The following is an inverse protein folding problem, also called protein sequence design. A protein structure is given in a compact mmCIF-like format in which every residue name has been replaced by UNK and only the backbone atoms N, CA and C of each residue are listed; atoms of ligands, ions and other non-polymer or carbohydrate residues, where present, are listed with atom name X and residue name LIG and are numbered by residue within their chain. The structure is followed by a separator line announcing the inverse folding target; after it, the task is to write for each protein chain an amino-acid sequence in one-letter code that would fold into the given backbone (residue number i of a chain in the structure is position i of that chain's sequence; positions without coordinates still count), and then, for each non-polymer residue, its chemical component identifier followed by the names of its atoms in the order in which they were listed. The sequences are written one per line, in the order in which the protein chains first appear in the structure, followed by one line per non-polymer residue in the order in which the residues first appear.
data_IF_630785539837
#
_entry.id   IF_630785539837
#
_cell.length_a   1.000
_cell.length_b   1.000
_cell.length_c   1.000
_cell.angle_alpha   90.00
_cell.angle_beta   90.00
_cell.angle_gamma   90.00
#
_symmetry.space_group_name_H-M   'P 1'
#
loop_
_entity.id
_entity.type
_entity.pdbx_description
1 polymer ?
#
# COMPACT_ATOMS: atom_id res chain seq x y z
N UNK A 1 -10.25 27.32 2.30
CA UNK A 1 -10.22 26.48 3.29
C UNK A 1 -10.55 25.06 2.73
N UNK A 2 -9.73 23.82 2.47
CA UNK A 2 -10.05 23.12 2.51
C UNK A 2 -10.64 22.19 3.66
N UNK A 3 -12.32 22.01 3.58
CA UNK A 3 -13.07 21.41 4.81
C UNK A 3 -12.82 19.37 4.66
N UNK A 4 -12.11 19.36 5.12
CA UNK A 4 -11.36 18.50 5.48
C UNK A 4 -12.74 17.65 6.53
N UNK A 5 -13.14 16.31 6.37
CA UNK A 5 -14.15 16.21 7.96
C UNK A 5 -13.32 14.48 7.84
N UNK A 6 -13.83 14.52 9.53
CA UNK A 6 -13.05 13.03 9.56
C UNK A 6 -14.50 11.82 9.04
N UNK A 7 -14.23 10.92 8.76
CA UNK A 7 -15.17 10.27 8.37
C UNK A 7 -14.76 8.57 8.91
N UNK A 8 -14.34 8.48 10.09
CA UNK A 8 -14.34 7.17 11.18
C UNK A 8 -13.23 6.84 11.40
N UNK A 9 -13.11 5.05 11.50
CA UNK A 9 -12.07 4.19 11.80
C UNK A 9 -12.67 2.86 11.98
N UNK A 10 -11.39 2.37 10.95
CA UNK A 10 -11.05 1.16 10.65
C UNK A 10 -10.81 0.08 11.25
N UNK A 11 -11.42 -0.60 12.40
CA UNK A 11 -10.54 -1.99 12.93
C UNK A 11 -10.46 -2.68 11.60
N UNK A 12 -8.66 -2.79 11.92
CA UNK A 12 -7.81 -4.40 11.33
C UNK A 12 -7.88 -5.06 11.91
N UNK A 13 -6.95 -6.11 11.02
CA UNK A 13 -6.05 -7.65 11.48
C UNK A 13 -4.86 -7.73 10.98
N UNK A 14 -3.71 -7.57 11.65
CA UNK A 14 -2.79 -7.71 10.33
C UNK A 14 -2.60 -9.20 10.53
N UNK A 15 -1.81 -9.58 9.12
CA UNK A 15 -1.63 -10.77 8.49
C UNK A 15 -0.48 -10.67 7.92
N UNK A 16 -0.07 -11.97 7.59
CA UNK A 16 0.99 -12.46 6.82
C UNK A 16 0.68 -12.87 5.70
N UNK A 17 1.14 -12.88 4.86
CA UNK A 17 0.33 -13.18 3.18
C UNK A 17 0.78 -15.02 3.46
N UNK A 18 -0.01 -15.69 2.84
CA UNK A 18 0.10 -17.10 2.70
C UNK A 18 -0.09 -17.19 1.45
N UNK A 19 0.88 -17.65 0.43
CA UNK A 19 0.32 -18.04 -1.31
C UNK A 19 0.24 -16.50 -1.69
N UNK A 20 -1.02 -15.60 -2.10
CA UNK A 20 -1.01 -14.54 -2.73
C UNK A 20 -2.20 -13.55 -2.14
N UNK A 21 -2.20 -12.68 -1.81
CA UNK A 21 -3.51 -12.02 -1.68
C UNK A 21 -3.90 -10.86 -2.23
N UNK A 22 -4.74 -10.26 -2.99
CA UNK A 22 -4.78 -8.97 -3.64
C UNK A 22 -4.93 -7.78 -2.61
N UNK A 23 -4.44 -6.97 -2.91
CA UNK A 23 -4.12 -5.33 -2.11
C UNK A 23 -5.07 -4.67 -2.91
N UNK A 24 -5.53 -3.60 -2.09
CA UNK A 24 -6.19 -2.13 -2.72
C UNK A 24 -5.29 -0.96 -3.05
N UNK A 25 -4.04 -0.90 -2.28
CA UNK A 25 -3.43 -0.05 -1.91
C UNK A 25 -1.74 -0.19 -2.58
N UNK A 26 -1.11 0.76 -2.71
CA UNK A 26 0.12 0.91 -3.18
C UNK A 26 0.97 -0.05 -2.29
N UNK A 27 2.27 -0.49 -2.76
CA UNK A 27 3.16 -1.49 -2.04
C UNK A 27 4.77 -0.96 -2.04
N UNK A 28 5.48 -1.30 -0.63
CA UNK A 28 6.67 -0.91 -0.68
C UNK A 28 7.16 -2.33 -1.45
N UNK A 29 8.37 -2.69 -2.19
CA UNK A 29 8.36 -3.42 -2.89
C UNK A 29 9.97 -3.99 -2.07
N UNK A 30 10.02 -3.29 -1.00
CA UNK A 30 11.15 -3.74 0.06
C UNK A 30 10.72 -4.61 1.03
N UNK A 31 9.22 -4.08 1.30
CA UNK A 31 8.54 -5.24 2.40
C UNK A 31 7.51 -6.20 1.83
N UNK A 32 7.24 -6.58 0.25
CA UNK A 32 6.44 -6.88 -0.27
C UNK A 32 6.70 -7.77 -1.61
N UNK A 33 6.38 -8.79 -1.67
CA UNK A 33 6.54 -9.13 -3.29
C UNK A 33 5.34 -9.48 -4.44
N UNK A 34 5.63 -8.24 -5.45
CA UNK A 34 4.25 -8.22 -6.54
C UNK A 34 4.36 -9.72 -7.33
N UNK A 35 2.80 -9.75 -7.63
CA UNK A 35 2.69 -10.89 -8.78
C UNK A 35 2.36 -9.40 -9.80
N UNK A 36 3.05 -9.79 -11.13
CA UNK A 36 2.92 -8.96 -11.95
C UNK A 36 1.67 -9.70 -12.92
N UNK A 37 0.82 -9.00 -12.84
CA UNK A 37 -0.37 -9.97 -13.83
C UNK A 37 -0.67 -8.83 -14.90
N UNK A 38 -0.45 -9.84 -16.42
CA UNK A 38 -0.23 -8.24 -17.78
C UNK A 38 -0.88 -7.61 -18.03
N UNK A 39 -2.52 -7.50 -17.12
CA UNK A 39 -3.60 -7.35 -17.68
C UNK A 39 -3.44 -5.36 -16.88
N UNK A 40 -2.49 -5.38 -15.89
CA UNK A 40 -2.85 -4.55 -14.81
C UNK A 40 -1.12 -3.22 -15.68
N UNK A 41 -1.58 -1.78 -15.22
CA UNK A 41 -0.89 -1.05 -15.41
C UNK A 41 -0.13 -0.45 -14.59
N UNK A 42 0.81 -1.09 -14.15
CA UNK A 42 2.03 -0.59 -12.66
C UNK A 42 2.60 0.69 -13.34
N UNK A 43 2.28 1.37 -12.00
CA UNK A 43 3.48 2.33 -12.13
C UNK A 43 4.59 2.37 -10.62
N UNK A 44 5.57 2.78 -10.96
CA UNK A 44 6.69 2.59 -9.74
C UNK A 44 6.83 4.33 -9.57
N UNK A 45 6.74 4.73 -8.26
CA UNK A 45 7.65 5.53 -7.87
C UNK A 45 8.74 5.69 -6.69
N UNK A 46 9.18 6.64 -6.36
CA UNK A 46 10.13 6.87 -5.16
C UNK A 46 9.56 7.77 -4.64
N UNK A 47 8.92 7.57 -3.35
CA UNK A 47 8.36 8.30 -2.89
C UNK A 47 8.60 8.29 -1.08
N UNK A 48 8.73 9.63 -0.39
CA UNK A 48 8.81 9.56 0.94
C UNK A 48 8.08 8.80 1.78
N UNK A 49 8.78 8.31 2.91
CA UNK A 49 7.96 7.40 3.54
C UNK A 49 7.73 7.32 5.32
N UNK A 50 9.16 8.13 5.49
CA UNK A 50 8.88 8.88 7.26
C UNK A 50 9.76 10.28 6.82
N UNK A 51 9.10 11.04 7.43
CA UNK A 51 9.60 12.58 7.14
C UNK A 51 9.44 12.96 9.22
N UNK A 52 10.36 13.93 9.63
CA UNK A 52 10.26 14.12 10.85
C UNK A 52 9.61 15.26 11.32
N UNK A 53 9.11 15.71 12.22
CA UNK A 53 8.25 16.99 12.88
C UNK A 53 8.48 18.32 11.67
N UNK A 54 9.98 18.45 11.14
CA UNK A 54 9.80 19.48 10.50
C UNK A 54 9.48 19.42 8.89
N UNK A 55 8.58 18.21 8.32
CA UNK A 55 8.88 17.67 7.30
C UNK A 55 9.56 17.90 6.81
N UNK A 56 10.95 17.48 7.01
CA UNK A 56 12.48 16.79 6.19
C UNK A 56 11.65 14.98 6.16
N UNK A 57 12.47 14.39 4.82
CA UNK A 57 12.19 13.24 4.69
C UNK A 57 13.62 12.53 4.89
N UNK A 58 12.99 11.38 5.77
CA UNK A 58 14.08 10.53 6.34
C UNK A 58 14.34 9.80 5.97
N UNK A 59 13.67 9.17 4.87
CA UNK A 59 13.93 7.78 4.20
C UNK A 59 12.62 8.44 2.75
N UNK A 60 13.12 7.19 1.50
CA UNK A 60 12.41 6.93 0.47
C UNK A 60 11.98 5.63 0.58
N UNK A 61 10.95 5.17 -0.19
CA UNK A 61 10.59 4.12 -0.35
C UNK A 61 10.55 4.06 -2.08
N UNK A 62 10.19 2.39 -2.43
CA UNK A 62 10.51 2.35 -3.92
C UNK A 62 8.91 1.99 -3.85
N UNK A 63 7.37 2.68 -4.52
CA UNK A 63 6.33 2.07 -3.66
C UNK A 63 5.85 1.80 -5.70
N UNK A 64 5.29 0.41 -5.62
CA UNK A 64 4.14 0.34 -6.70
C UNK A 64 2.78 0.53 -6.97
N UNK A 65 2.05 0.83 -7.66
CA UNK A 65 0.62 1.13 -7.86
C UNK A 65 -0.09 0.60 -9.09
N UNK A 66 -0.97 0.30 -9.03
CA UNK A 66 -2.04 0.22 -10.27
C UNK A 66 -2.78 1.45 -10.80
N UNK A 67 -2.16 2.21 -12.00
CA UNK A 67 -2.56 2.75 -12.32
C UNK A 67 -4.35 3.75 -12.63
N UNK A 68 -5.05 2.36 -12.52
CA UNK A 68 -6.42 2.83 -12.71
C UNK A 68 -7.03 2.46 -11.41
N UNK A 69 -6.21 2.53 -10.48
CA UNK A 69 -7.02 2.18 -9.15
C UNK A 69 -7.13 0.49 -8.78
N UNK A 70 -6.80 -0.45 -9.68
CA UNK A 70 -7.48 -1.86 -9.13
C UNK A 70 -6.69 -2.09 -8.69
N UNK A 71 -6.65 -3.36 -7.67
CA UNK A 71 -6.22 -4.32 -6.99
C UNK A 71 -5.13 -5.06 -7.37
N UNK A 72 -3.81 -5.10 -6.33
CA UNK A 72 -2.82 -5.62 -6.90
C UNK A 72 -2.28 -6.65 -5.93
N UNK A 73 -1.84 -7.99 -6.78
CA UNK A 73 -1.77 -8.95 -6.54
C UNK A 73 -0.43 -9.09 -5.34
N UNK A 74 -0.10 -9.36 -3.87
CA UNK A 74 1.09 -9.59 -3.30
C UNK A 74 1.61 -11.34 -2.76
N UNK A 75 2.57 -11.97 -3.40
CA UNK A 75 2.93 -13.25 -2.62
C UNK A 75 3.63 -13.54 -1.45
N UNK A 76 3.85 -12.01 -0.75
CA UNK A 76 5.06 -11.69 0.59
C UNK A 76 5.01 -10.44 1.03
N UNK A 77 5.00 -10.62 2.26
CA UNK A 77 4.62 -9.10 3.46
C UNK A 77 3.69 -9.66 4.29
N UNK A 78 3.29 -8.20 4.40
CA UNK A 78 2.18 -8.46 5.62
C UNK A 78 1.43 -7.16 5.04
N UNK A 79 -0.16 -7.75 5.60
CA UNK A 79 -1.28 -6.55 4.99
C UNK A 79 -2.09 -6.21 6.33
N UNK A 80 -3.07 -5.50 5.93
CA UNK A 80 -4.22 -5.58 6.85
C UNK A 80 -4.84 -5.80 6.56
N UNK A 81 -6.03 -7.04 6.55
CA UNK A 81 -7.20 -7.15 6.91
C UNK A 81 -8.34 -6.26 7.54
N UNK A 82 -8.65 -6.03 6.24
CA UNK A 82 -10.10 -4.79 6.89
C UNK A 82 -11.31 -5.45 6.24
N UNK A 83 -12.54 -5.12 6.70
CA UNK A 83 -13.85 -4.83 5.90
C UNK A 83 -14.10 -4.68 4.46
N UNK A 84 -13.32 -3.27 4.19
CA UNK A 84 -13.24 -3.33 2.99
C UNK A 84 -12.62 -3.66 2.12
N UNK A 85 -11.46 -4.65 2.60
CA UNK A 85 -10.57 -4.66 1.76
C UNK A 85 -9.04 -4.93 2.10
N UNK A 86 -8.39 -5.91 1.69
CA UNK A 86 -6.71 -5.94 1.91
C UNK A 86 -5.92 -4.43 1.77
N UNK A 87 -5.13 -4.15 2.69
CA UNK A 87 -4.54 -2.79 2.77
C UNK A 87 -3.00 -2.90 2.82
N UNK A 88 -2.15 -2.90 2.00
CA UNK A 88 -0.49 -3.00 2.41
C UNK A 88 0.01 -1.94 3.12
N UNK A 89 0.60 -2.37 3.99
CA UNK A 89 1.49 -1.72 4.79
C UNK A 89 2.98 -1.12 3.76
N UNK A 90 3.02 0.13 3.51
CA UNK A 90 4.04 1.17 2.99
C UNK A 90 5.25 1.46 4.17
#
# INVERSE_FOLDING_TARGET
MAGLKYDGEIKYRRREVKGSVSVLTAVDIKRNMLVIEPKLKYVREKMPLEMNGERRVLSYGDIIYEADGKPIRISSGTYAETTDGNIAFI
#
